data_IF_395024774917
#
_entry.id   IF_395024774917
#
_cell.length_a   1.000
_cell.length_b   1.000
_cell.length_c   1.000
_cell.angle_alpha   90.00
_cell.angle_beta   90.00
_cell.angle_gamma   90.00
#
_symmetry.space_group_name_H-M   'P 1'
#
loop_
_entity.id
_entity.type
_entity.pdbx_description
1 polymer ?
#
# COMPACT_ATOMS: atom_id res chain seq x y z
N UNK A 1 -35.95 26.44 -4.71
CA UNK A 1 -36.46 25.76 -6.02
C UNK A 1 -35.31 24.65 -6.38
N UNK A 2 -35.76 23.29 -6.18
CA UNK A 2 -34.83 22.68 -6.28
C UNK A 2 -35.37 22.02 -7.52
N UNK A 3 -34.11 22.16 -8.68
CA UNK A 3 -34.25 21.91 -10.30
C UNK A 3 -34.23 20.20 -9.84
N UNK A 4 -35.20 19.72 -10.66
CA UNK A 4 -34.92 18.17 -10.65
C UNK A 4 -34.18 17.34 -11.13
N UNK A 5 -33.54 18.72 -12.57
CA UNK A 5 -32.03 18.25 -13.38
C UNK A 5 -30.93 18.68 -12.69
N UNK A 6 -30.88 19.10 -11.94
CA UNK A 6 -29.79 19.40 -10.90
C UNK A 6 -28.66 17.89 -10.24
N UNK A 7 -27.68 17.10 -10.93
CA UNK A 7 -27.32 16.08 -11.07
C UNK A 7 -26.40 16.07 -9.49
N UNK A 8 -26.41 17.58 -8.75
CA UNK A 8 -25.92 17.70 -8.04
C UNK A 8 -26.63 18.64 -6.20
N UNK A 9 -26.58 18.00 -5.24
CA UNK A 9 -26.84 18.53 -4.14
C UNK A 9 -25.81 19.06 -3.31
N UNK A 10 -26.01 20.45 -2.83
CA UNK A 10 -25.34 21.05 -2.02
C UNK A 10 -26.16 21.26 -0.43
N UNK A 11 -25.10 21.22 0.16
CA UNK A 11 -25.62 21.12 1.66
C UNK A 11 -25.69 22.84 2.25
N UNK A 12 -26.82 23.07 2.80
CA UNK A 12 -27.71 24.50 3.05
C UNK A 12 -26.79 24.80 4.57
N UNK A 13 -26.36 23.98 5.48
CA UNK A 13 -25.57 24.30 6.29
C UNK A 13 -24.00 25.43 5.86
N UNK A 14 -24.45 26.15 6.74
CA UNK A 14 -22.97 27.42 6.26
C UNK A 14 -21.71 26.58 7.02
N UNK A 15 -21.87 25.55 7.65
CA UNK A 15 -20.33 24.54 8.14
C UNK A 15 -20.00 24.01 7.44
N UNK A 16 -21.16 23.20 6.62
CA UNK A 16 -20.64 21.95 5.58
C UNK A 16 -20.37 22.32 4.54
N UNK A 17 -21.45 22.80 3.69
CA UNK A 17 -21.47 22.89 2.25
C UNK A 17 -21.12 21.87 1.15
N UNK A 18 -21.13 21.11 2.14
CA UNK A 18 -20.56 19.71 1.20
C UNK A 18 -21.54 19.68 -0.08
N UNK A 19 -21.28 19.67 -1.57
CA UNK A 19 -21.69 18.52 -3.03
C UNK A 19 -21.63 17.19 -3.09
N UNK A 20 -22.53 16.74 -3.11
CA UNK A 20 -22.78 15.32 -3.49
C UNK A 20 -23.94 15.09 -4.76
N UNK A 21 -23.47 14.17 -5.34
CA UNK A 21 -24.02 13.55 -6.58
C UNK A 21 -25.76 12.64 -6.11
N UNK A 22 -26.98 13.16 -6.59
CA UNK A 22 -27.74 13.10 -5.78
C UNK A 22 -28.29 11.44 -6.92
N UNK A 23 -27.49 11.21 -7.75
CA UNK A 23 -27.84 9.67 -8.07
C UNK A 23 -27.12 8.34 -7.70
N UNK A 24 -26.10 9.12 -6.59
CA UNK A 24 -24.87 7.99 -5.76
C UNK A 24 -24.74 8.25 -4.77
N UNK A 25 -24.83 9.38 -4.04
CA UNK A 25 -24.44 10.17 -2.95
C UNK A 25 -23.06 10.04 -2.53
N UNK A 26 -22.23 10.32 -3.78
CA UNK A 26 -21.05 10.13 -3.51
C UNK A 26 -20.55 11.61 -3.35
N UNK A 27 -19.46 12.20 -3.11
CA UNK A 27 -19.03 13.47 -3.58
C UNK A 27 -19.08 13.91 -4.51
N UNK A 28 -19.71 15.33 -4.94
CA UNK A 28 -19.44 15.78 -6.72
C UNK A 28 -18.22 15.54 -7.61
N UNK A 29 -18.81 14.86 -8.03
CA UNK A 29 -17.13 14.23 -9.45
C UNK A 29 -18.07 14.44 -10.87
N UNK A 30 -18.53 15.40 -10.85
CA UNK A 30 -19.34 16.26 -12.59
C UNK A 30 -17.72 16.70 -12.76
N UNK A 31 -17.02 16.19 -14.28
CA UNK A 31 -17.92 15.77 -15.13
C UNK A 31 -17.96 14.13 -15.51
N UNK A 32 -17.23 13.32 -14.19
CA UNK A 32 -17.51 11.65 -14.44
C UNK A 32 -18.54 10.83 -14.22
N UNK A 33 -19.14 10.61 -14.56
CA UNK A 33 -20.45 9.56 -14.22
C UNK A 33 -20.26 8.54 -12.90
N UNK A 34 -21.03 8.25 -12.49
CA UNK A 34 -21.44 7.61 -11.19
C UNK A 34 -20.43 6.76 -11.15
N UNK A 35 -20.68 5.56 -12.13
CA UNK A 35 -19.98 4.50 -12.38
C UNK A 35 -18.27 4.19 -12.52
N UNK A 36 -17.92 5.49 -12.90
CA UNK A 36 -16.88 5.70 -13.38
C UNK A 36 -15.71 6.37 -12.24
N UNK A 37 -16.52 6.71 -10.38
CA UNK A 37 -16.10 7.12 -8.93
C UNK A 37 -15.37 5.88 -8.50
N UNK A 38 -14.50 5.85 -7.97
CA UNK A 38 -14.26 4.77 -6.78
C UNK A 38 -15.10 5.59 -5.51
N UNK A 39 -15.99 4.31 -5.60
CA UNK A 39 -17.00 4.03 -4.21
C UNK A 39 -16.13 4.23 -2.72
N UNK A 40 -16.75 4.65 -1.98
CA UNK A 40 -15.99 4.45 -0.63
C UNK A 40 -15.23 3.29 -0.23
N UNK A 41 -16.62 2.08 -0.51
CA UNK A 41 -15.66 0.23 -0.03
C UNK A 41 -14.54 0.20 -0.63
N UNK A 42 -14.45 0.68 -1.99
CA UNK A 42 -13.51 0.46 -3.07
C UNK A 42 -12.37 1.38 -2.09
N UNK A 43 -12.10 2.66 -2.00
CA UNK A 43 -11.14 3.37 -1.89
C UNK A 43 -10.40 2.69 -0.13
N UNK A 44 -11.43 2.34 0.68
CA UNK A 44 -11.17 2.07 2.21
C UNK A 44 -10.12 0.45 2.03
N UNK A 45 -10.67 -0.25 0.99
CA UNK A 45 -10.06 -1.40 0.70
C UNK A 45 -8.96 -1.30 0.03
N UNK A 46 -8.68 -0.47 -0.86
CA UNK A 46 -7.39 0.07 -1.78
C UNK A 46 -6.37 0.45 -0.95
N UNK A 47 -6.82 1.28 0.00
CA UNK A 47 -5.91 2.16 1.03
C UNK A 47 -5.66 1.42 1.92
N UNK A 48 -6.15 0.33 2.37
CA UNK A 48 -5.77 -0.69 3.42
C UNK A 48 -4.47 -1.77 2.89
N UNK A 49 -4.70 -2.26 1.78
CA UNK A 49 -3.93 -2.70 0.92
C UNK A 49 -2.53 -1.90 0.59
N UNK A 50 -2.71 -0.61 -0.07
CA UNK A 50 -1.78 -0.24 -0.66
C UNK A 50 -0.66 0.43 1.46
N UNK A 51 -1.50 0.36 1.76
CA UNK A 51 -0.37 0.59 3.25
C UNK A 51 0.32 -0.49 3.73
N UNK A 52 -0.06 -1.55 3.48
CA UNK A 52 0.11 -3.22 3.62
C UNK A 52 1.56 -3.66 3.10
N UNK A 53 1.19 -3.12 1.56
CA UNK A 53 1.86 -3.74 0.64
C UNK A 53 3.53 -2.56 0.65
N UNK A 54 3.00 -1.03 1.22
CA UNK A 54 3.91 -0.33 1.09
C UNK A 54 5.08 -0.57 2.56
N UNK A 55 4.35 -0.91 3.48
CA UNK A 55 5.36 -1.31 4.87
C UNK A 55 5.50 -2.61 4.93
N UNK A 56 5.60 -3.78 3.90
CA UNK A 56 6.39 -5.19 3.39
C UNK A 56 7.87 -4.81 3.04
N UNK A 57 7.77 -3.74 2.19
CA UNK A 57 9.72 -3.14 1.48
C UNK A 57 10.21 -2.42 2.78
N UNK A 58 9.63 -1.50 4.08
CA UNK A 58 10.15 -1.33 4.91
C UNK A 58 10.89 -2.17 5.88
N UNK A 59 11.91 -1.48 6.14
CA UNK A 59 13.01 -2.05 7.43
C UNK A 59 12.53 -1.27 7.88
N UNK A 60 13.34 -1.74 9.59
CA UNK A 60 13.17 -1.18 10.85
C UNK A 60 14.19 -1.40 11.42
N UNK A 61 15.38 -0.29 11.89
CA UNK A 61 16.46 -0.36 12.73
C UNK A 61 16.30 -1.35 14.19
N UNK A 62 16.59 -2.80 14.31
CA UNK A 62 16.51 -3.11 15.54
C UNK A 62 16.12 -1.84 16.95
N UNK A 63 17.48 -1.39 17.08
CA UNK A 63 17.85 -0.74 18.20
C UNK A 63 17.03 0.85 17.96
N UNK A 64 17.20 1.93 17.32
CA UNK A 64 16.90 2.81 17.37
C UNK A 64 15.58 3.12 16.74
N UNK A 65 14.85 2.33 15.78
CA UNK A 65 13.68 2.33 14.85
C UNK A 65 13.58 3.06 14.02
N UNK A 66 14.77 3.68 13.14
CA UNK A 66 14.47 4.19 12.23
C UNK A 66 14.32 3.57 11.31
N UNK A 67 13.52 3.95 10.16
CA UNK A 67 12.71 3.09 9.20
C UNK A 67 13.83 3.69 7.72
N UNK A 68 14.07 2.58 7.23
CA UNK A 68 14.74 3.00 5.65
C UNK A 68 14.00 1.84 4.70
N UNK A 69 14.25 1.75 3.54
CA UNK A 69 14.39 0.58 2.17
C UNK A 69 15.33 0.97 1.45
N UNK A 70 15.93 -0.23 0.51
CA UNK A 70 16.80 0.22 -0.34
C UNK A 70 16.43 -0.63 -1.67
N UNK A 71 16.87 -0.08 -2.72
CA UNK A 71 17.17 -0.49 -4.02
C UNK A 71 18.13 -1.24 -4.80
N UNK A 72 19.43 -1.21 -3.98
CA UNK A 72 20.49 -2.10 -4.45
C UNK A 72 21.53 -2.12 -3.50
N UNK A 73 22.74 -2.50 -4.04
CA UNK A 73 23.79 -2.66 -2.73
C UNK A 73 23.72 -3.90 -2.06
N UNK A 74 24.24 -3.85 -0.86
CA UNK A 74 25.02 -4.79 0.01
C UNK A 74 23.72 -5.10 0.80
N UNK A 75 22.95 -6.53 1.27
CA UNK A 75 22.74 -6.94 2.26
C UNK A 75 22.98 -6.64 3.79
N UNK A 76 24.13 -5.89 4.14
CA UNK A 76 24.53 -6.01 5.55
C UNK A 76 24.42 -4.30 5.44
N UNK A 77 23.36 -3.63 6.14
CA UNK A 77 22.68 -2.75 6.46
C UNK A 77 23.53 -2.22 7.93
N UNK A 78 23.95 -0.78 7.71
CA UNK A 78 24.50 -0.04 8.89
C UNK A 78 24.06 1.19 8.68
N UNK A 79 23.24 1.05 10.43
CA UNK A 79 22.36 2.66 10.68
C UNK A 79 23.31 3.68 11.02
N UNK A 80 22.60 4.83 11.02
CA UNK A 80 23.33 5.90 11.77
C UNK A 80 23.71 5.67 13.14
N UNK A 81 22.86 5.13 13.58
CA UNK A 81 22.96 4.55 15.27
C UNK A 81 24.65 3.38 15.49
N UNK A 82 24.90 2.94 14.78
CA UNK A 82 26.05 2.27 14.33
C UNK A 82 25.14 0.64 14.40
N UNK A 83 24.09 0.42 14.65
CA UNK A 83 23.93 -0.82 14.65
C UNK A 83 24.19 -1.50 13.15
N UNK A 84 23.93 -2.64 12.94
CA UNK A 84 24.27 -3.42 11.84
C UNK A 84 23.26 -4.48 11.51
N UNK A 85 22.55 -5.15 10.98
CA UNK A 85 21.69 -5.75 10.33
C UNK A 85 20.65 -6.25 9.16
N UNK A 86 20.72 -7.40 8.65
CA UNK A 86 20.65 -7.83 7.68
C UNK A 86 19.50 -7.69 6.63
N UNK A 87 19.42 -6.95 5.76
CA UNK A 87 18.13 -6.45 4.90
C UNK A 87 17.37 -7.52 4.31
N UNK A 88 17.35 -8.38 4.19
CA UNK A 88 16.89 -10.00 3.85
C UNK A 88 16.41 -10.41 4.90
N UNK A 89 16.59 -10.84 6.06
CA UNK A 89 16.15 -12.01 7.25
C UNK A 89 15.72 -10.71 8.56
N UNK A 90 16.19 -9.21 8.32
CA UNK A 90 15.62 -7.83 9.65
C UNK A 90 16.29 -8.17 10.54
N UNK A 91 17.52 -9.04 11.00
CA UNK A 91 18.13 -9.51 12.15
C UNK A 91 19.72 -8.93 11.74
N UNK A 92 19.61 -8.46 14.04
CA UNK A 92 21.14 -8.17 14.01
C UNK A 92 21.96 -9.27 13.39
N UNK A 93 23.18 -8.37 12.98
CA UNK A 93 24.39 -9.03 12.61
C UNK A 93 25.61 -8.52 12.98
N UNK A 94 26.89 -9.12 12.77
CA UNK A 94 27.82 -8.41 13.58
C UNK A 94 29.04 -7.85 12.40
N UNK A 95 28.63 -9.04 11.10
CA UNK A 95 29.94 -8.60 10.20
C UNK A 95 28.88 -9.40 9.01
N UNK A 96 30.34 -10.07 8.06
CA UNK A 96 29.70 -10.65 6.48
C UNK A 96 29.79 -12.07 7.17
N UNK A 97 29.82 -12.43 8.07
CA UNK A 97 29.96 -13.94 8.17
C UNK A 97 28.19 -14.27 8.18
N UNK A 98 27.35 -13.45 8.38
CA UNK A 98 26.32 -13.77 8.16
C UNK A 98 25.24 -14.40 6.78
N UNK A 99 26.64 -13.86 5.91
CA UNK A 99 25.77 -13.73 4.56
C UNK A 99 27.05 -14.90 3.97
N UNK A 100 28.17 -15.94 4.52
CA UNK A 100 28.72 -16.96 4.14
C UNK A 100 28.40 -18.23 4.41
N UNK A 101 28.10 -18.85 3.32
CA UNK A 101 26.87 -20.20 3.22
C UNK A 101 25.73 -20.06 3.46
N UNK A 102 25.12 -18.35 3.21
CA UNK A 102 23.67 -18.70 3.64
C UNK A 102 22.66 -17.95 2.44
N UNK A 103 22.46 -19.14 1.57
CA UNK A 103 21.43 -19.15 0.25
C UNK A 103 20.51 -18.03 0.21
N UNK A 104 19.73 -18.28 1.83
CA UNK A 104 18.37 -17.35 1.99
C UNK A 104 18.90 -15.95 1.96
N UNK A 105 20.22 -15.36 2.65
CA UNK A 105 20.72 -14.00 2.86
C UNK A 105 22.04 -14.02 2.16
N UNK A 106 21.99 -13.88 0.75
CA UNK A 106 23.40 -13.67 -0.06
C UNK A 106 23.42 -12.40 0.45
N UNK A 107 24.45 -11.75 0.07
CA UNK A 107 24.97 -10.55 0.41
C UNK A 107 24.37 -9.57 -0.60
N UNK A 108 24.60 -10.35 -1.90
CA UNK A 108 24.43 -9.23 -3.41
C UNK A 108 22.74 -10.03 -3.65
N UNK A 109 22.07 -10.41 -2.87
CA UNK A 109 20.52 -10.62 -3.50
C UNK A 109 19.93 -9.77 -3.59
N UNK A 110 19.37 -9.99 -4.83
CA UNK A 110 18.88 -8.87 -5.35
C UNK A 110 17.44 -8.02 -4.59
N UNK A 111 17.48 -7.15 -4.33
CA UNK A 111 16.58 -6.45 -3.13
C UNK A 111 15.19 -5.67 -4.00
N UNK A 112 15.13 -5.79 -5.51
CA UNK A 112 13.85 -5.79 -6.14
C UNK A 112 13.23 -6.67 -6.12
N UNK A 113 13.48 -7.91 -6.59
CA UNK A 113 12.99 -9.43 -6.50
C UNK A 113 12.76 -9.86 -4.77
N UNK A 114 13.06 -9.64 -3.79
CA UNK A 114 12.94 -9.50 -2.40
C UNK A 114 11.70 -8.58 -2.14
N UNK A 115 11.88 -7.23 -2.81
CA UNK A 115 10.78 -6.46 -2.32
C UNK A 115 9.36 -6.68 -3.23
N UNK A 116 9.59 -7.29 -4.42
CA UNK A 116 8.20 -7.96 -5.13
C UNK A 116 7.52 -9.07 -5.06
N UNK A 117 8.37 -10.08 -4.06
CA UNK A 117 7.29 -11.69 -3.28
C UNK A 117 7.40 -10.95 -2.37
N UNK A 118 7.89 -10.01 -1.62
CA UNK A 118 7.04 -9.29 -0.27
C UNK A 118 5.86 -8.58 -0.33
N UNK A 119 5.88 -8.05 -1.33
CA UNK A 119 4.74 -6.95 -1.79
C UNK A 119 3.77 -7.83 -2.13
N UNK A 120 3.88 -9.08 -3.08
CA UNK A 120 2.96 -9.86 -3.66
C UNK A 120 2.43 -11.03 -2.09
N UNK A 121 3.01 -10.77 -0.77
CA UNK A 121 2.60 -12.11 -0.03
C UNK A 121 2.06 -10.79 1.14
N UNK A 122 2.15 -9.84 0.75
CA UNK A 122 1.20 -8.67 1.52
C UNK A 122 0.36 -8.00 0.95
N UNK A 123 0.25 -8.28 0.01
CA UNK A 123 -1.30 -7.88 -0.75
C UNK A 123 -2.49 -9.20 -0.28
N UNK A 124 -1.88 -10.30 -0.77
CA UNK A 124 -2.21 -11.49 -0.46
C UNK A 124 -3.44 -11.75 0.83
N UNK A 125 -1.96 -11.46 2.03
CA UNK A 125 -2.35 -11.27 3.35
C UNK A 125 -3.24 -10.07 3.65
N UNK A 126 -3.37 -8.85 3.27
CA UNK A 126 -3.55 -7.80 3.75
C UNK A 126 -5.56 -8.27 2.90
N UNK A 127 -4.95 -8.27 1.77
CA UNK A 127 -6.81 -8.81 0.86
C UNK A 127 -7.78 -9.82 2.19
N UNK A 128 -7.05 -10.68 2.35
CA UNK A 128 -7.96 -11.65 3.32
C UNK A 128 -8.05 -11.36 4.75
N UNK A 129 -7.34 -10.77 5.30
CA UNK A 129 -7.34 -10.01 6.22
C UNK A 129 -8.56 -8.67 6.14
N UNK A 130 -8.71 -8.12 5.43
CA UNK A 130 -10.02 -7.22 4.98
C UNK A 130 -11.18 -7.91 4.66
N UNK A 131 -10.61 -8.36 3.32
CA UNK A 131 -12.41 -9.34 3.38
C UNK A 131 -13.27 -10.02 4.98
N UNK A 132 -12.26 -10.72 5.80
CA UNK A 132 -12.22 -11.16 6.84
C UNK A 132 -13.41 -10.33 8.01
N UNK A 133 -12.58 -8.87 7.88
CA UNK A 133 -13.02 -8.07 8.73
C UNK A 133 -14.36 -7.19 8.36
N UNK A 134 -14.67 -7.54 7.47
CA UNK A 134 -15.36 -6.71 6.00
C UNK A 134 -15.64 -7.83 5.27
N UNK A 135 -16.85 -8.82 5.63
CA UNK A 135 -17.27 -9.77 4.52
C UNK A 135 -18.18 -9.60 3.27
N UNK A 136 -18.63 -8.08 3.72
CA UNK A 136 -19.62 -7.64 2.43
C UNK A 136 -18.45 -7.13 1.68
N UNK A 137 -17.23 -7.07 1.32
CA UNK A 137 -16.25 -6.75 0.24
C UNK A 137 -15.75 -7.91 -0.21
N UNK A 138 -16.56 -8.99 0.35
CA UNK A 138 -15.60 -10.08 -0.92
C UNK A 138 -15.95 -10.15 -2.17
N UNK A 139 -16.74 -9.78 -2.41
CA UNK A 139 -17.04 -10.10 -4.10
C UNK A 139 -16.75 -8.42 -4.64
N UNK A 140 -16.15 -7.84 -3.90
CA UNK A 140 -15.83 -6.26 -4.48
C UNK A 140 -14.69 -6.41 -5.21
N UNK A 141 -14.78 -5.85 -6.64
CA UNK A 141 -13.55 -5.50 -7.57
C UNK A 141 -13.16 -4.36 -7.24
N UNK A 142 -12.25 -3.89 -6.96
CA UNK A 142 -11.59 -2.33 -7.02
C UNK A 142 -11.20 -2.22 -8.28
N UNK A 143 -11.72 -0.54 -8.96
CA UNK A 143 -11.14 -0.34 -9.99
C UNK A 143 -9.27 -0.32 -10.06
N UNK A 144 -8.90 0.40 -9.30
CA UNK A 144 -7.83 0.65 -9.04
C UNK A 144 -6.87 -0.76 -7.84
N UNK A 145 -6.91 -1.61 -8.52
CA UNK A 145 -6.12 -2.75 -7.70
C UNK A 145 -4.86 -2.44 -7.56
N UNK A 146 -4.34 -2.25 -6.49
CA UNK A 146 -2.49 -2.15 -6.12
C UNK A 146 -1.82 -3.50 -6.56
N UNK A 147 -2.17 -4.72 -7.36
CA UNK A 147 -1.71 -5.55 -7.26
C UNK A 147 -0.98 -5.48 -8.77
N UNK A 148 -1.47 -4.55 -10.04
CA UNK A 148 -1.28 -4.59 -11.01
C UNK A 148 0.01 -3.44 -11.06
N UNK A 149 0.85 -3.45 -9.64
CA UNK A 149 1.86 -2.44 -9.72
C UNK A 149 3.19 -3.06 -9.40
N UNK A 150 2.37 -4.34 -8.59
CA UNK A 150 3.21 -5.19 -7.98
C UNK A 150 3.93 -6.16 -9.12
N UNK A 151 5.48 -5.44 -9.33
CA UNK A 151 6.59 -6.25 -10.59
C UNK A 151 6.27 -5.74 -11.62
N UNK A 152 5.32 -4.19 -12.07
CA UNK A 152 5.62 -3.58 -13.48
C UNK A 152 6.84 -2.86 -13.70
N UNK A 153 7.18 -2.65 -14.56
CA UNK A 153 7.90 -1.74 -15.33
C UNK A 153 7.23 -0.32 -14.43
N UNK A 154 7.83 0.80 -14.05
CA UNK A 154 7.37 2.08 -14.05
C UNK A 154 6.24 2.62 -14.83
N UNK A 155 4.99 3.07 -14.63
CA UNK A 155 4.47 3.83 -15.29
C UNK A 155 4.96 4.46 -16.83
N UNK A 156 5.12 4.03 -17.82
CA UNK A 156 6.05 5.37 -18.97
C UNK A 156 5.29 6.60 -19.17
#
# INVERSE_FOLDING_TARGET
IDDPHERVFRCLNQECLKETCRACGEPNHIPLRCDEVEKKDELDMRTFIENRVSEAMIRVCYKCKQRFYKLEGCNKMTCACGASMCYVCRQPIKGYEHFNNNEKCGANMDAIKLHQEEMRLAYEEAKKVYVERHPETRDLVLKYDPQQHIGGKPPK
#
